data_IF_974613904391
#
_entry.id   IF_974613904391
#
_cell.length_a   1.000
_cell.length_b   1.000
_cell.length_c   1.000
_cell.angle_alpha   90.00
_cell.angle_beta   90.00
_cell.angle_gamma   90.00
#
_symmetry.space_group_name_H-M   'P 1'
#
loop_
_entity.id
_entity.type
_entity.pdbx_description
1 polymer ?
#
# COMPACT_ATOMS: atom_id res chain seq x y z
N UNK A 1 2.49 -45.30 2.08
CA UNK A 1 3.30 -44.77 0.86
C UNK A 1 4.41 -43.79 1.90
N UNK A 2 5.47 -43.93 1.73
CA UNK A 2 6.69 -42.62 2.19
C UNK A 2 6.30 -40.96 1.15
N UNK A 3 6.24 -40.23 1.99
CA UNK A 3 5.97 -38.94 1.48
C UNK A 3 7.21 -38.93 -0.16
N UNK A 4 8.35 -39.65 0.15
CA UNK A 4 9.53 -39.60 -0.88
C UNK A 4 8.86 -40.41 -2.20
N UNK A 5 8.10 -41.24 -2.24
CA UNK A 5 7.82 -42.11 -3.00
C UNK A 5 6.68 -41.77 -3.88
N UNK A 6 5.45 -40.53 -3.08
CA UNK A 6 4.87 -39.94 -4.02
C UNK A 6 5.51 -38.50 -4.28
N UNK A 7 6.44 -38.34 -3.98
CA UNK A 7 7.14 -37.04 -5.10
C UNK A 7 7.42 -37.58 -6.25
N UNK A 8 8.36 -38.46 -5.79
CA UNK A 8 8.84 -39.44 -6.89
C UNK A 8 7.62 -39.46 -8.31
N UNK A 9 6.66 -40.26 -7.81
CA UNK A 9 5.48 -40.99 -8.68
C UNK A 9 4.62 -39.40 -9.43
N UNK A 10 4.74 -38.51 -8.29
CA UNK A 10 4.04 -36.88 -9.71
C UNK A 10 5.15 -36.98 -10.27
N UNK A 11 6.53 -36.31 -9.87
CA UNK A 11 7.46 -36.06 -11.24
C UNK A 11 7.68 -36.86 -12.19
N UNK A 12 7.57 -37.93 -12.40
CA UNK A 12 7.50 -39.62 -13.20
C UNK A 12 6.00 -39.17 -13.92
N UNK A 13 5.42 -38.57 -13.55
CA UNK A 13 3.77 -38.49 -13.99
C UNK A 13 3.81 -37.18 -14.61
N UNK A 14 4.43 -36.48 -14.58
CA UNK A 14 4.92 -35.01 -15.31
C UNK A 14 5.97 -35.00 -16.71
N UNK A 15 6.68 -35.86 -16.65
CA UNK A 15 7.65 -36.25 -17.90
C UNK A 15 7.03 -37.14 -18.41
N UNK A 16 5.80 -38.06 -18.15
CA UNK A 16 5.00 -38.50 -19.32
C UNK A 16 4.11 -37.71 -20.31
N UNK A 17 3.84 -36.27 -19.76
CA UNK A 17 2.99 -35.65 -20.43
C UNK A 17 3.38 -34.80 -20.21
N UNK A 18 4.61 -33.87 -21.23
CA UNK A 18 5.18 -32.36 -20.24
C UNK A 18 4.94 -31.15 -20.99
N UNK A 19 4.46 -31.34 -22.46
CA UNK A 19 3.06 -30.15 -22.16
C UNK A 19 1.90 -29.84 -21.82
N UNK A 20 1.15 -31.13 -21.71
CA UNK A 20 -0.07 -30.56 -21.10
C UNK A 20 0.00 -30.68 -19.51
N UNK A 21 0.95 -31.22 -19.37
CA UNK A 21 1.08 -31.01 -17.49
C UNK A 21 1.48 -29.38 -17.14
N UNK A 22 3.00 -29.23 -18.09
CA UNK A 22 3.32 -27.40 -18.13
C UNK A 22 2.14 -27.09 -17.90
N UNK A 23 1.42 -26.85 -18.76
CA UNK A 23 0.09 -25.83 -19.32
C UNK A 23 -1.17 -25.81 -18.19
N UNK A 24 -1.45 -27.03 -17.43
CA UNK A 24 -2.10 -27.27 -16.15
C UNK A 24 -1.65 -26.41 -15.08
N UNK A 25 -0.32 -26.90 -14.83
CA UNK A 25 0.33 -26.02 -13.58
C UNK A 25 0.36 -24.24 -13.67
N UNK A 26 0.93 -24.01 -15.27
CA UNK A 26 1.17 -22.79 -15.55
C UNK A 26 -0.41 -22.08 -15.18
N UNK A 27 -1.51 -22.42 -15.44
CA UNK A 27 -2.60 -22.11 -14.79
C UNK A 27 -3.01 -21.43 -14.06
N UNK A 28 -2.32 -22.24 -12.29
CA UNK A 28 -2.33 -22.68 -11.26
C UNK A 28 -1.03 -21.48 -10.95
N UNK A 29 -0.02 -21.70 -11.43
CA UNK A 29 1.13 -20.73 -11.32
C UNK A 29 0.69 -19.10 -11.11
N UNK A 30 0.45 -19.05 -12.77
CA UNK A 30 -0.43 -17.56 -13.08
C UNK A 30 -1.02 -16.96 -11.72
N UNK A 31 -2.29 -17.71 -11.33
CA UNK A 31 -3.42 -17.86 -10.62
C UNK A 31 -3.08 -17.64 -9.21
N UNK A 32 -2.14 -18.29 -9.18
CA UNK A 32 -1.40 -17.55 -7.55
C UNK A 32 -0.53 -16.75 -7.18
N UNK A 33 0.47 -16.23 -8.68
CA UNK A 33 1.64 -15.79 -8.53
C UNK A 33 0.64 -14.49 -9.14
N UNK A 34 -0.06 -14.03 -9.62
CA UNK A 34 -1.28 -13.10 -9.57
C UNK A 34 -1.68 -12.47 -8.47
N UNK A 35 -2.28 -13.44 -7.48
CA UNK A 35 -3.13 -13.23 -6.08
C UNK A 35 -1.70 -12.19 -4.87
N UNK A 36 -0.68 -13.51 -5.54
CA UNK A 36 0.99 -13.21 -4.45
C UNK A 36 1.51 -11.78 -4.44
N UNK A 37 1.49 -11.70 -5.59
CA UNK A 37 2.11 -10.37 -6.24
C UNK A 37 1.33 -9.19 -5.81
N UNK A 38 -0.02 -8.93 -6.05
CA UNK A 38 -0.86 -7.74 -5.51
C UNK A 38 -0.97 -7.86 -3.75
N UNK A 39 -1.17 -9.22 -3.26
CA UNK A 39 -1.09 -8.72 -1.68
C UNK A 39 0.39 -8.23 -1.29
N UNK A 40 1.20 -8.67 -1.42
CA UNK A 40 2.58 -8.23 -1.20
C UNK A 40 3.00 -6.79 -1.71
N UNK A 41 1.87 -6.31 -2.55
CA UNK A 41 2.21 -4.56 -3.48
C UNK A 41 1.51 -4.11 -2.32
N UNK A 42 0.10 -4.58 -1.69
CA UNK A 42 -0.77 -4.01 -1.46
C UNK A 42 -0.03 -3.52 0.44
N UNK A 43 0.43 -5.28 0.75
CA UNK A 43 0.97 -4.64 1.81
C UNK A 43 2.67 -4.45 2.39
N UNK A 44 2.81 -3.58 0.98
CA UNK A 44 4.43 -2.84 1.20
C UNK A 44 4.10 -1.70 1.14
N UNK A 45 2.70 -1.26 0.00
CA UNK A 45 2.33 0.27 0.24
C UNK A 45 1.60 0.73 1.79
N UNK A 46 0.79 -0.31 2.41
CA UNK A 46 0.32 -0.14 3.51
C UNK A 46 1.63 -0.03 4.48
N UNK A 47 2.55 -0.97 4.68
CA UNK A 47 4.05 -0.64 6.01
C UNK A 47 4.17 0.94 5.02
N UNK A 48 4.80 1.05 3.99
CA UNK A 48 5.08 2.42 3.92
C UNK A 48 4.78 3.38 4.36
N UNK A 49 3.26 3.58 4.30
CA UNK A 49 2.44 4.70 4.64
C UNK A 49 2.69 4.34 6.19
N UNK A 50 2.37 2.88 7.39
CA UNK A 50 2.26 3.72 8.58
C UNK A 50 3.27 3.61 8.86
N UNK A 51 4.25 3.23 8.47
CA UNK A 51 5.75 2.86 9.26
C UNK A 51 6.51 4.17 9.28
N UNK A 52 6.20 5.48 8.37
CA UNK A 52 6.36 6.89 7.81
C UNK A 52 5.55 7.70 8.55
N UNK A 53 4.63 7.30 8.98
CA UNK A 53 3.60 8.36 9.76
C UNK A 53 3.87 8.10 11.46
N UNK A 54 4.89 8.02 12.08
CA UNK A 54 5.17 8.04 13.33
C UNK A 54 3.87 8.26 14.78
N UNK A 55 4.18 7.74 15.29
CA UNK A 55 3.12 7.88 16.37
C UNK A 55 2.28 9.58 16.80
N UNK A 56 3.12 10.51 16.56
CA UNK A 56 2.45 11.65 16.49
C UNK A 56 1.70 12.02 15.48
N UNK A 57 1.67 11.42 14.34
CA UNK A 57 0.22 11.54 13.03
C UNK A 57 -0.99 10.75 13.57
N UNK A 58 -0.44 9.76 14.29
CA UNK A 58 -1.70 8.91 14.57
C UNK A 58 -2.90 10.01 15.25
N UNK A 59 -2.95 11.36 15.98
CA UNK A 59 -3.35 12.25 16.88
C UNK A 59 -3.82 13.47 15.62
N UNK A 60 -3.46 13.01 14.28
CA UNK A 60 -3.37 13.97 13.45
C UNK A 60 -4.79 14.04 12.91
N UNK A 61 -5.34 15.41 12.47
CA UNK A 61 -7.01 15.82 11.78
C UNK A 61 -6.52 16.90 11.19
N UNK A 62 -7.33 16.80 10.00
CA UNK A 62 -6.95 17.68 8.64
C UNK A 62 -8.36 17.93 8.49
N UNK A 63 -8.48 19.57 8.67
CA UNK A 63 -10.01 20.39 8.84
C UNK A 63 -9.72 21.39 7.70
N UNK A 64 -11.19 21.24 7.16
CA UNK A 64 -11.56 22.34 5.98
C UNK A 64 -13.11 22.62 5.93
N UNK A 65 -13.57 23.75 5.97
CA UNK A 65 -14.55 24.08 4.96
C UNK A 65 -14.52 25.45 4.16
N UNK A 66 -15.68 25.06 3.27
CA UNK A 66 -15.82 25.75 1.66
C UNK A 66 -16.97 26.48 1.92
N UNK A 67 -17.64 26.19 2.88
CA UNK A 67 -18.84 27.48 2.80
C UNK A 67 -18.97 28.79 2.93
N UNK A 68 -19.50 29.42 2.00
CA UNK A 68 -19.64 30.63 2.03
C UNK A 68 -18.34 31.85 2.08
N UNK A 69 -17.21 31.19 2.81
CA UNK A 69 -16.47 32.21 3.13
C UNK A 69 -15.27 31.53 3.03
N UNK A 70 -13.74 31.81 3.15
CA UNK A 70 -12.44 31.04 3.38
C UNK A 70 -12.21 31.32 4.87
N UNK A 71 -11.55 30.45 5.34
CA UNK A 71 -11.25 30.11 6.91
C UNK A 71 -10.19 30.86 6.91
N UNK A 72 -10.03 31.81 7.77
CA UNK A 72 -9.59 32.90 8.33
C UNK A 72 -8.77 32.45 9.93
N UNK A 73 -7.56 33.18 10.20
CA UNK A 73 -6.97 33.24 11.70
C UNK A 73 -7.84 33.08 13.13
N UNK A 74 -8.95 33.70 12.62
CA UNK A 74 -9.82 34.11 14.03
C UNK A 74 -10.39 32.83 13.91
N UNK A 75 -10.92 32.09 12.58
CA UNK A 75 -11.55 30.88 12.90
C UNK A 75 -10.37 29.55 13.32
N UNK A 76 -9.72 29.70 13.40
CA UNK A 76 -8.65 28.92 14.15
C UNK A 76 -8.27 29.09 15.60
N UNK A 77 -8.35 30.32 15.88
CA UNK A 77 -8.73 30.46 17.43
C UNK A 77 -9.64 30.48 18.06
N UNK A 78 -11.02 30.31 16.93
CA UNK A 78 -12.09 30.21 17.95
C UNK A 78 -11.97 28.32 18.38
N UNK A 79 -11.55 27.67 17.01
CA UNK A 79 -11.90 26.28 16.91
C UNK A 79 -10.61 25.76 18.33
N UNK A 80 -9.37 26.55 18.50
CA UNK A 80 -8.47 26.15 19.39
C UNK A 80 -8.83 26.09 21.12
N UNK A 81 -10.26 27.42 21.34
CA UNK A 81 -10.64 27.79 22.51
C UNK A 81 -11.79 27.10 22.71
N UNK A 82 -12.75 26.44 21.79
CA UNK A 82 -13.81 25.60 21.91
C UNK A 82 -13.85 24.29 21.88
N UNK A 83 -13.11 24.27 21.56
CA UNK A 83 -12.74 22.32 21.46
C UNK A 83 -11.23 22.34 22.18
N UNK A 84 -10.77 22.94 23.07
CA UNK A 84 -9.45 23.08 24.05
C UNK A 84 -9.37 21.38 24.95
N UNK A 85 -10.73 21.36 25.05
CA UNK A 85 -10.45 19.37 25.68
C UNK A 85 -10.30 18.00 24.55
N UNK A 86 -10.77 18.48 23.37
CA UNK A 86 -10.16 17.71 22.13
C UNK A 86 -8.92 18.18 21.64
N UNK A 87 -8.45 19.32 21.33
CA UNK A 87 -7.33 19.45 20.89
C UNK A 87 -6.23 19.89 21.90
N UNK A 88 -4.72 19.20 21.44
CA UNK A 88 -3.34 19.71 22.43
C UNK A 88 -3.04 20.67 21.22
N UNK A 89 -2.77 20.88 19.61
CA UNK A 89 -2.40 21.86 18.96
C UNK A 89 -4.02 22.08 17.82
N UNK A 90 -4.32 23.55 17.48
CA UNK A 90 -5.07 23.73 15.76
C UNK A 90 -4.11 24.87 15.53
N UNK A 91 -3.54 24.34 14.27
CA UNK A 91 -2.72 25.19 13.41
C UNK A 91 -3.12 25.76 12.14
N UNK A 92 -3.12 26.61 11.71
CA UNK A 92 -3.05 27.07 10.40
C UNK A 92 -2.19 26.77 9.66
N UNK A 93 -2.55 26.41 8.71
CA UNK A 93 -1.36 25.97 7.43
C UNK A 93 -1.82 26.64 5.79
N UNK A 94 -0.99 27.01 5.31
CA UNK A 94 -1.06 27.29 3.68
C UNK A 94 -0.28 27.10 2.94
N UNK A 95 -0.46 26.97 1.74
CA UNK A 95 0.30 26.03 0.68
C UNK A 95 0.52 26.73 -0.40
N UNK A 96 1.51 27.07 -1.21
CA UNK A 96 1.93 26.91 -2.30
C UNK A 96 2.72 26.47 -2.83
N UNK A 97 2.73 26.80 -4.57
CA UNK A 97 3.85 25.92 -5.60
C UNK A 97 4.80 27.20 -6.31
N UNK A 98 5.91 27.12 -6.09
CA UNK A 98 6.56 28.56 -6.64
C UNK A 98 7.66 28.15 -7.14
N UNK A 99 9.04 29.08 -8.35
CA UNK A 99 9.91 28.11 -8.26
C UNK A 99 11.20 28.52 -7.32
N UNK A 100 12.06 28.05 -6.85
CA UNK A 100 12.86 27.89 -5.71
C UNK A 100 14.65 28.35 -6.75
N UNK A 101 15.55 29.32 -6.32
CA UNK A 101 16.47 29.23 -7.50
C UNK A 101 17.40 29.70 -6.80
N UNK A 102 19.00 29.16 -6.70
CA UNK A 102 20.01 29.74 -5.86
C UNK A 102 20.76 30.45 -7.16
N UNK A 103 22.06 30.68 -6.80
CA UNK A 103 22.69 31.14 -7.90
C UNK A 103 23.45 30.13 -9.26
N UNK A 104 23.11 28.99 -8.64
CA UNK A 104 23.47 27.27 -9.77
C UNK A 104 22.51 26.69 -10.21
N UNK A 105 21.30 26.75 -9.04
CA UNK A 105 20.14 26.07 -9.80
C UNK A 105 18.90 26.61 -9.56
N UNK A 106 17.85 26.34 -10.56
CA UNK A 106 16.55 26.22 -10.00
C UNK A 106 15.20 25.45 -9.62
N UNK A 107 14.66 24.86 -9.24
CA UNK A 107 13.68 23.85 -8.79
C UNK A 107 12.36 24.44 -8.42
N UNK A 108 11.42 23.80 -8.83
CA UNK A 108 10.04 23.99 -8.35
C UNK A 108 9.91 23.14 -6.76
N UNK A 109 9.07 24.30 -5.45
CA UNK A 109 9.02 24.47 -4.41
C UNK A 109 7.45 24.45 -4.60
N UNK A 110 7.84 23.25 -3.78
CA UNK A 110 5.99 23.42 -2.53
C UNK A 110 6.66 23.84 -1.40
N UNK A 111 5.75 24.95 -0.97
CA UNK A 111 6.13 25.62 -0.05
C UNK A 111 4.72 25.59 0.61
N UNK A 112 5.02 25.82 2.41
CA UNK A 112 3.90 25.41 3.37
C UNK A 112 4.26 26.57 4.11
N UNK A 113 2.79 27.42 4.40
CA UNK A 113 3.58 28.73 5.04
C UNK A 113 2.39 27.31 6.76
N UNK A 114 3.34 28.28 7.81
CA UNK A 114 3.22 27.45 8.99
C UNK A 114 3.59 28.09 10.26
N UNK A 115 3.05 27.66 11.31
CA UNK A 115 3.61 28.13 12.85
C UNK A 115 4.40 27.74 13.38
N UNK A 116 5.27 28.44 14.35
CA UNK A 116 6.26 27.96 15.50
C UNK A 116 6.15 26.91 15.91
N UNK A 117 4.78 26.94 16.38
CA UNK A 117 4.60 25.18 16.66
C UNK A 117 4.54 23.88 15.95
N UNK A 118 4.46 24.31 14.87
CA UNK A 118 4.20 23.27 13.52
C UNK A 118 5.25 22.12 13.77
N UNK A 119 6.80 22.22 13.89
CA UNK A 119 7.48 21.60 13.89
C UNK A 119 7.58 20.13 15.49
N UNK A 120 7.20 21.06 16.38
CA UNK A 120 7.09 20.26 17.22
C UNK A 120 5.77 19.02 17.37
N UNK A 121 4.44 19.92 16.94
CA UNK A 121 3.52 19.07 17.01
C UNK A 121 3.02 18.06 15.72
N UNK A 122 4.36 18.07 14.50
CA UNK A 122 4.77 16.93 13.56
C UNK A 122 5.53 16.10 13.83
N UNK A 123 6.53 16.30 15.10
CA UNK A 123 7.46 15.38 15.94
C UNK A 123 8.54 15.47 14.90
N UNK A 124 9.00 16.54 13.94
CA UNK A 124 9.64 17.07 12.61
C UNK A 124 11.34 17.05 13.47
N UNK A 125 11.71 16.49 12.48
CA UNK A 125 13.48 16.23 12.77
C UNK A 125 14.06 17.06 12.33
N UNK A 126 14.80 17.97 12.89
CA UNK A 126 16.25 19.22 11.94
C UNK A 126 17.58 18.55 12.44
N UNK A 127 18.19 18.53 11.24
CA UNK A 127 19.18 17.77 11.22
C UNK A 127 20.41 18.73 11.05
N UNK A 128 19.98 20.33 11.01
CA UNK A 128 21.04 21.33 10.80
C UNK A 128 19.83 22.76 11.03
N UNK A 129 20.78 23.49 11.77
CA UNK A 129 20.19 24.90 12.48
C UNK A 129 19.28 24.88 13.26
N UNK A 130 17.77 25.66 12.78
CA UNK A 130 17.00 26.00 13.71
C UNK A 130 15.48 25.97 13.04
N UNK A 131 14.14 25.53 13.75
CA UNK A 131 12.95 25.87 13.50
C UNK A 131 12.56 27.54 12.74
N UNK A 132 11.32 27.68 13.22
CA UNK A 132 11.15 29.18 12.42
C UNK A 132 10.52 29.79 13.86
N UNK A 133 11.22 30.71 14.55
CA UNK A 133 10.39 31.48 15.83
C UNK A 133 9.26 32.04 15.79
N UNK A 134 8.47 31.97 16.97
CA UNK A 134 7.28 33.21 17.14
C UNK A 134 7.41 34.43 16.63
N UNK A 135 8.57 34.88 16.88
CA UNK A 135 8.99 36.45 16.33
C UNK A 135 8.73 36.58 15.00
N UNK A 136 9.78 35.17 14.36
CA UNK A 136 10.03 35.29 12.72
C UNK A 136 8.28 35.51 12.05
N UNK A 137 7.42 34.60 12.79
CA UNK A 137 5.95 34.10 11.92
C UNK A 137 4.97 35.46 12.49
N UNK A 138 5.13 36.07 13.46
CA UNK A 138 4.42 37.28 13.59
C UNK A 138 5.10 38.61 12.50
N UNK A 139 6.29 38.79 12.92
CA UNK A 139 6.84 40.04 12.06
C UNK A 139 7.29 39.38 10.57
N UNK A 140 6.35 38.34 10.26
CA UNK A 140 6.25 38.06 8.39
C UNK A 140 7.81 37.65 7.90
N UNK A 141 8.82 37.13 8.66
CA UNK A 141 10.34 37.63 8.21
C UNK A 141 10.40 36.17 6.91
N UNK A 142 11.56 37.03 6.39
CA UNK A 142 12.14 35.91 5.47
C UNK A 142 13.47 34.68 5.79
N UNK A 143 12.49 34.07 6.37
CA UNK A 143 12.89 33.10 7.13
C UNK A 143 12.65 32.14 6.35
N UNK A 144 13.36 31.01 5.80
CA UNK A 144 13.24 29.41 5.41
C UNK A 144 13.59 28.40 5.78
N UNK A 145 13.12 27.25 5.91
CA UNK A 145 13.82 25.97 6.73
C UNK A 145 13.56 24.84 5.19
N UNK A 146 14.56 24.58 4.91
CA UNK A 146 13.97 23.27 3.81
C UNK A 146 14.60 21.67 4.44
N UNK A 147 13.85 21.03 3.20
CA UNK A 147 14.24 19.49 3.76
C UNK A 147 15.53 19.39 3.01
N UNK A 148 15.93 17.80 3.48
CA UNK A 148 17.23 17.58 2.47
C UNK A 148 17.37 17.02 1.12
N UNK A 149 15.99 17.17 0.63
CA UNK A 149 15.78 16.53 -0.58
C UNK A 149 15.74 18.10 -1.19
N UNK A 150 15.42 19.27 -0.49
CA UNK A 150 15.69 20.54 -1.07
C UNK A 150 16.76 21.29 -1.38
N UNK A 151 17.47 20.72 0.00
CA UNK A 151 18.94 21.13 -0.28
C UNK A 151 19.88 20.35 -1.13
N UNK A 152 19.73 19.17 -1.16
CA UNK A 152 20.00 18.28 -2.32
C UNK A 152 20.08 18.76 -3.79
N UNK A 153 18.90 19.50 -4.36
CA UNK A 153 18.17 19.66 -5.38
C UNK A 153 18.49 21.14 -5.66
N UNK A 154 18.91 21.87 -4.62
CA UNK A 154 19.20 23.50 -4.80
C UNK A 154 21.07 23.59 -4.88
N UNK A 155 21.34 22.71 -3.71
CA UNK A 155 22.80 23.53 -3.66
C UNK A 155 23.82 21.79 -4.35
N UNK A 156 22.87 20.17 -4.43
CA UNK A 156 23.84 19.50 -5.15
C UNK A 156 24.11 18.36 -4.07
N UNK A 157 24.32 18.40 -2.97
CA UNK A 157 24.32 17.84 -1.78
C UNK A 157 23.35 17.81 -0.87
N UNK A 158 22.93 16.88 -0.29
CA UNK A 158 21.41 16.70 1.55
C UNK A 158 22.27 17.29 2.25
N UNK A 159 23.52 17.17 2.62
CA UNK A 159 24.62 17.56 3.29
C UNK A 159 25.25 18.50 3.15
N UNK A 160 24.94 19.77 1.93
CA UNK A 160 25.36 20.83 1.70
C UNK A 160 25.71 21.93 2.76
N UNK A 161 26.04 22.98 3.10
CA UNK A 161 26.10 23.67 3.96
C UNK A 161 25.23 24.74 3.45
N UNK A 162 23.85 24.96 4.00
CA UNK A 162 23.21 25.77 3.05
C UNK A 162 22.67 26.84 4.58
N UNK A 163 22.79 26.42 5.61
CA UNK A 163 22.31 27.58 6.64
C UNK A 163 23.21 28.53 6.49
N UNK A 164 22.29 29.46 6.87
CA UNK A 164 23.07 31.02 6.76
C UNK A 164 22.98 31.53 5.06
N UNK A 165 22.50 30.61 3.93
CA UNK A 165 23.39 31.27 2.94
C UNK A 165 21.75 31.62 2.59
N UNK A 166 21.05 32.79 1.37
CA UNK A 166 20.07 32.38 0.88
C UNK A 166 19.38 31.97 -0.67
N UNK A 167 18.62 31.59 -0.35
CA UNK A 167 17.48 30.96 -1.39
C UNK A 167 16.86 32.41 -2.13
N UNK A 168 16.62 32.50 -3.46
CA UNK A 168 14.93 33.77 -3.61
C UNK A 168 14.09 32.27 -4.48
N UNK A 169 13.26 32.94 -3.62
CA UNK A 169 11.48 32.71 -3.69
C UNK A 169 10.58 33.42 -4.02
N UNK A 170 10.34 33.47 -5.73
CA UNK A 170 9.26 34.30 -6.20
C UNK A 170 10.18 35.54 -6.48
N UNK A 171 11.47 35.85 -6.58
CA UNK A 171 12.19 36.75 -6.66
C UNK A 171 12.75 37.65 -5.01
N UNK A 172 12.32 37.04 -4.22
CA UNK A 172 12.77 37.72 -2.98
C UNK A 172 13.84 36.75 -2.17
N UNK A 173 14.85 37.06 -1.58
CA UNK A 173 16.18 36.52 -1.19
C UNK A 173 15.16 36.16 0.48
N UNK A 174 15.31 34.98 1.03
CA UNK A 174 15.35 34.10 2.23
C UNK A 174 16.16 33.68 2.83
N UNK A 175 16.80 33.69 3.68
CA UNK A 175 17.96 33.06 4.84
C UNK A 175 17.34 31.56 5.03
N UNK A 176 18.44 30.79 4.49
CA UNK A 176 17.74 29.28 5.07
C UNK A 176 18.60 29.28 6.82
N UNK A 177 17.65 29.18 7.64
CA UNK A 177 17.91 28.91 9.20
C UNK A 177 17.43 27.82 9.51
N UNK A 178 17.13 26.48 8.75
CA UNK A 178 17.12 25.19 9.12
C UNK A 178 17.07 24.39 8.22
N UNK A 179 17.07 22.79 8.37
CA UNK A 179 17.06 21.84 7.41
C UNK A 179 16.47 20.80 8.09
N UNK A 180 15.43 20.51 7.45
CA UNK A 180 14.48 19.20 8.21
C UNK A 180 15.35 18.01 7.59
N UNK A 181 14.87 16.63 8.52
CA UNK A 181 15.37 15.01 7.65
C UNK A 181 14.24 15.48 7.04
N UNK A 182 14.32 14.51 5.13
CA UNK A 182 13.18 14.50 4.54
C UNK A 182 12.58 12.92 4.85
N UNK A 183 11.31 13.05 5.01
CA UNK A 183 10.80 11.97 4.99
C UNK A 183 11.29 10.96 3.18
N UNK A 184 10.52 9.61 3.12
CA UNK A 184 11.44 8.49 1.94
C UNK A 184 9.95 8.94 0.81
N UNK A 185 9.11 9.47 1.18
CA UNK A 185 7.49 9.41 0.13
C UNK A 185 8.17 11.16 -0.72
N UNK A 186 9.29 12.34 0.14
CA UNK A 186 9.58 13.34 -0.89
C UNK A 186 10.74 13.66 -0.77
N UNK A 187 11.77 12.50 -1.51
CA UNK A 187 12.89 12.84 -1.52
C UNK A 187 12.94 12.96 -3.05
N UNK A 188 12.12 13.37 -3.94
CA UNK A 188 12.31 13.29 -5.35
C UNK A 188 13.21 15.04 -5.97
N UNK A 189 14.40 14.64 -6.31
CA UNK A 189 15.46 15.71 -6.64
C UNK A 189 15.18 16.84 -7.63
N UNK A 190 13.62 16.56 -8.24
CA UNK A 190 13.16 17.85 -8.69
C UNK A 190 12.41 18.52 -8.18
N UNK A 191 12.03 18.53 -6.35
CA UNK A 191 11.24 19.06 -5.75
C UNK A 191 11.83 19.37 -5.09
N UNK A 192 11.60 20.98 -4.15
CA UNK A 192 11.80 20.84 -2.36
C UNK A 192 10.94 21.45 -1.82
N UNK A 193 10.50 21.02 -0.78
CA UNK A 193 9.73 21.21 -0.13
C UNK A 193 10.23 22.43 0.97
N UNK A 194 9.48 23.40 1.42
CA UNK A 194 10.01 24.86 1.54
C UNK A 194 9.07 24.88 2.78
N UNK A 195 9.19 25.30 3.98
CA UNK A 195 8.71 25.65 5.29
C UNK A 195 9.10 27.30 5.25
N UNK A 196 8.03 28.49 5.22
CA UNK A 196 7.91 29.78 5.38
C UNK A 196 7.05 30.05 7.01
N UNK A 197 7.29 31.19 7.21
CA UNK A 197 6.22 31.67 8.36
C UNK A 197 4.90 31.60 7.87
N UNK A 198 3.51 31.61 7.99
CA UNK A 198 2.51 31.61 7.94
C UNK A 198 2.28 32.94 6.79
N UNK A 199 2.67 33.76 7.79
CA UNK A 199 2.63 34.94 7.26
C UNK A 199 3.22 35.72 5.80
N UNK A 200 4.40 34.83 5.87
CA UNK A 200 5.28 35.41 4.91
C UNK A 200 4.25 34.35 3.68
N UNK A 201 4.76 33.35 3.87
CA UNK A 201 3.39 32.46 2.61
C UNK A 201 2.53 33.34 2.53
N UNK A 202 1.31 33.68 3.00
CA UNK A 202 0.02 34.19 2.69
C UNK A 202 0.45 35.91 2.08
N UNK A 203 1.47 36.51 2.30
CA UNK A 203 1.51 37.93 1.42
C UNK A 203 2.78 38.02 0.51
N UNK A 204 3.38 36.70 0.50
CA UNK A 204 4.64 36.64 -0.29
C UNK A 204 4.38 35.79 -1.86
N UNK A 205 3.64 33.96 -1.26
CA UNK A 205 3.43 33.59 -2.61
C UNK A 205 2.16 33.41 -2.92
N UNK A 206 1.14 33.55 -1.84
CA UNK A 206 -0.46 33.15 -2.17
C UNK A 206 -1.05 34.96 -2.54
N UNK A 207 -0.77 35.88 -1.95
CA UNK A 207 -1.07 37.30 -2.26
C UNK A 207 -2.56 37.06 -1.19
N UNK A 208 -3.05 36.23 0.16
CA UNK A 208 -4.20 36.18 0.27
C UNK A 208 -3.97 35.67 1.96
N UNK A 209 -4.45 36.00 2.61
CA UNK A 209 -4.76 35.79 3.84
C UNK A 209 -5.79 34.29 4.82
N UNK A 210 -5.93 34.01 3.38
CA UNK A 210 -6.63 32.66 3.85
C UNK A 210 -5.79 31.67 4.56
N UNK A 211 -6.48 30.56 5.55
CA UNK A 211 -6.04 29.90 6.02
C UNK A 211 -6.61 28.18 4.93
N UNK A 212 -5.46 27.80 4.26
CA UNK A 212 -6.36 26.50 2.86
C UNK A 212 -6.40 25.30 4.16
N UNK A 213 -5.76 25.52 5.43
CA UNK A 213 -5.98 23.84 5.91
C UNK A 213 -6.05 24.23 7.26
N UNK A 214 -6.68 23.87 8.39
CA UNK A 214 -6.47 23.76 10.03
C UNK A 214 -5.45 22.24 9.94
N UNK A 215 -4.49 22.13 10.63
CA UNK A 215 -4.13 21.11 11.25
C UNK A 215 -3.77 21.37 12.70
N UNK A 216 -5.19 20.05 13.43
CA UNK A 216 -5.44 19.76 14.45
C UNK A 216 -4.51 18.55 15.16
N UNK A 217 -4.27 18.79 16.16
CA UNK A 217 -3.86 17.08 16.98
C UNK A 217 -4.56 16.89 18.00
N UNK A 218 -4.99 16.00 18.20
CA UNK A 218 -6.08 15.32 19.19
C UNK A 218 -5.08 15.29 20.47
N UNK A 219 -5.83 15.41 21.52
CA UNK A 219 -4.83 15.21 23.10
C UNK A 219 -4.96 13.20 23.12
N UNK A 220 -3.79 13.24 24.06
CA UNK A 220 -3.26 11.73 23.74
C UNK A 220 -4.26 10.70 24.45
N UNK A 221 -5.30 9.57 24.03
CA UNK A 221 -5.73 9.12 24.40
C UNK A 221 -7.17 8.95 23.70
N UNK A 222 -7.45 9.89 23.32
CA UNK A 222 -8.79 10.67 22.63
C UNK A 222 -9.28 9.62 21.69
N UNK A 223 -10.84 9.61 21.48
CA UNK A 223 -11.54 8.67 20.42
C UNK A 223 -11.55 9.69 19.14
N UNK A 224 -10.74 9.41 18.55
CA UNK A 224 -10.28 9.94 16.85
C UNK A 224 -11.85 10.09 16.10
N UNK A 225 -12.18 9.14 16.45
CA UNK A 225 -14.11 9.19 15.77
C UNK A 225 -14.83 10.29 16.59
N UNK A 226 -14.96 9.95 17.37
CA UNK A 226 -15.61 11.06 18.31
C UNK A 226 -15.24 13.03 18.49
N UNK A 227 -13.85 12.70 18.32
CA UNK A 227 -13.38 14.20 18.14
C UNK A 227 -13.61 14.33 16.92
N UNK A 228 -13.55 13.69 15.72
CA UNK A 228 -13.72 14.40 14.05
C UNK A 228 -15.22 14.50 14.36
N UNK A 229 -16.54 13.68 14.72
CA UNK A 229 -17.71 13.91 14.55
C UNK A 229 -18.15 15.36 15.50
N UNK A 230 -17.47 15.96 16.80
CA UNK A 230 -17.71 17.22 17.50
C UNK A 230 -16.89 18.28 16.83
N UNK A 231 -15.88 17.95 15.78
CA UNK A 231 -15.34 18.98 15.11
C UNK A 231 -16.26 18.80 13.72
N UNK A 232 -17.08 18.50 13.31
CA UNK A 232 -17.75 18.52 12.17
C UNK A 232 -19.22 19.30 12.48
N UNK A 233 -19.67 19.25 13.87
CA UNK A 233 -20.75 19.34 14.21
C UNK A 233 -20.38 20.93 14.67
N UNK A 234 -19.15 21.24 15.42
CA UNK A 234 -18.73 22.71 16.07
C UNK A 234 -18.47 23.78 14.38
N UNK A 235 -17.88 22.89 13.22
CA UNK A 235 -17.77 24.00 12.25
C UNK A 235 -18.95 24.05 11.36
N UNK A 236 -19.95 23.29 11.46
CA UNK A 236 -21.40 23.22 11.48
C UNK A 236 -22.00 23.99 11.83
N UNK A 237 -22.17 24.25 12.81
CA UNK A 237 -22.81 25.57 13.86
C UNK A 237 -21.57 26.94 13.36
N UNK A 238 -20.22 26.64 13.31
CA UNK A 238 -19.86 27.63 13.16
C UNK A 238 -19.61 28.58 11.82
N UNK A 239 -19.68 27.77 10.61
CA UNK A 239 -20.20 28.23 9.54
C UNK A 239 -21.67 28.61 9.24
N UNK A 240 -22.29 27.99 9.66
CA UNK A 240 -24.05 27.67 9.71
C UNK A 240 -23.80 27.05 8.77
N UNK A 241 -23.23 25.74 7.96
CA UNK A 241 -23.47 24.61 7.48
C UNK A 241 -24.98 24.05 7.30
N UNK A 242 -26.30 23.95 6.71
CA UNK A 242 -26.90 23.06 6.78
C UNK A 242 -26.72 21.58 6.67
N UNK A 243 -27.72 21.20 7.33
CA UNK A 243 -27.20 19.15 7.42
C UNK A 243 -27.07 18.73 5.99
N UNK A 244 -27.87 18.77 4.98
CA UNK A 244 -27.77 18.57 3.74
C UNK A 244 -26.69 18.66 2.96
N UNK A 245 -25.90 19.75 3.58
CA UNK A 245 -24.89 20.40 3.08
C UNK A 245 -23.13 20.21 3.71
N UNK A 246 -23.38 19.78 5.18
CA UNK A 246 -22.25 19.20 5.75
C UNK A 246 -21.54 18.70 4.79
N UNK A 247 -21.53 17.07 4.14
CA UNK A 247 -20.70 16.26 3.67
C UNK A 247 -19.99 16.98 2.46
N UNK A 248 -20.47 17.93 1.80
CA UNK A 248 -20.19 18.86 0.67
C UNK A 248 -19.08 19.90 0.82
N UNK A 249 -19.18 20.70 2.42
CA UNK A 249 -18.29 21.74 2.30
C UNK A 249 -17.36 21.35 3.83
N UNK A 250 -18.14 20.39 4.30
CA UNK A 250 -16.97 20.26 5.99
C UNK A 250 -15.87 18.84 5.38
N UNK A 251 -14.92 18.96 5.52
CA UNK A 251 -14.24 18.08 5.40
C UNK A 251 -13.13 17.75 6.89
N UNK A 252 -13.36 16.55 7.64
CA UNK A 252 -12.86 16.56 8.62
C UNK A 252 -12.11 14.94 8.32
N UNK A 253 -10.80 15.19 8.27
CA UNK A 253 -10.10 13.90 7.91
C UNK A 253 -9.02 13.37 9.28
N UNK A 254 -9.22 12.62 9.85
CA UNK A 254 -8.49 11.68 10.79
C UNK A 254 -6.96 10.68 9.93
N UNK A 255 -6.02 10.36 10.72
CA UNK A 255 -5.09 9.96 9.94
C UNK A 255 -6.03 8.07 10.04
N UNK A 256 -6.93 7.90 11.20
CA UNK A 256 -6.98 6.52 11.43
C UNK A 256 -8.33 6.66 9.97
N UNK A 257 -9.15 7.64 9.15
CA UNK A 257 -10.21 7.39 8.68
C UNK A 257 -9.53 7.35 7.51
N UNK A 258 -8.42 7.92 7.04
CA UNK A 258 -7.78 7.88 6.01
C UNK A 258 -6.84 6.26 5.64
N UNK A 259 -6.25 6.07 6.70
CA UNK A 259 -5.68 4.16 6.80
C UNK A 259 -7.19 3.76 5.97
N UNK A 260 -8.36 4.05 6.80
CA UNK A 260 -9.61 2.91 6.67
C UNK A 260 -10.36 3.40 5.07
N UNK A 261 -10.07 4.27 4.95
CA UNK A 261 -10.47 5.03 3.06
C UNK A 261 -9.56 4.03 1.94
N UNK A 262 -8.05 4.17 2.37
CA UNK A 262 -6.91 3.36 1.66
C UNK A 262 -7.78 1.85 1.82
N UNK A 263 -7.52 1.61 3.13
CA UNK A 263 -8.23 -0.35 3.18
C UNK A 263 -9.27 -0.81 1.99
N UNK A 264 -10.17 -0.07 2.13
CA UNK A 264 -11.52 -0.04 1.09
C UNK A 264 -10.92 0.02 -0.41
N UNK A 265 -9.96 0.91 -0.63
CA UNK A 265 -9.74 0.95 -2.09
C UNK A 265 -8.96 0.18 -2.83
N UNK A 266 -8.14 -0.25 -1.12
CA UNK A 266 -6.93 -2.05 -1.90
C UNK A 266 -8.03 -3.05 -1.90
N UNK A 267 -8.77 -3.22 -0.37
CA UNK A 267 -10.03 -4.52 -0.38
C UNK A 267 -10.95 -4.44 -2.29
N UNK A 268 -11.38 -3.14 -2.71
CA UNK A 268 -11.82 -3.42 -4.05
C UNK A 268 -11.23 -3.54 -4.92
N UNK A 269 -9.97 -3.96 -5.43
CA UNK A 269 -8.73 -3.87 -6.21
C UNK A 269 -8.47 -5.41 -5.78
N UNK A 270 -8.30 -5.68 -4.96
CA UNK A 270 -7.73 -7.32 -4.46
C UNK A 270 -9.06 -8.05 -4.55
N UNK A 271 -10.13 -7.79 -4.09
CA UNK A 271 -11.23 -8.30 -4.74
C UNK A 271 -11.37 -8.33 -6.41
N UNK A 272 -11.20 -7.47 -6.96
CA UNK A 272 -11.02 -7.58 -8.70
C UNK A 272 -10.14 -9.01 -9.31
N UNK A 273 -8.92 -8.32 -8.30
CA UNK A 273 -7.56 -9.16 -8.99
C UNK A 273 -8.28 -10.76 -8.52
N UNK A 274 -8.04 -11.02 -6.86
CA UNK A 274 -9.19 -12.29 -6.93
C UNK A 274 -10.26 -12.85 -7.98
N UNK A 275 -10.81 -12.13 -8.26
CA UNK A 275 -12.06 -12.50 -9.48
C UNK A 275 -11.12 -13.37 -10.43
N UNK A 276 -10.34 -12.48 -10.96
CA UNK A 276 -9.74 -12.65 -12.61
C UNK A 276 -8.30 -14.25 -12.46
N UNK A 277 -8.01 -13.73 -10.76
CA UNK A 277 -7.40 -14.92 -10.16
C UNK A 277 -7.90 -16.10 -10.39
N UNK A 278 -9.14 -16.12 -9.68
CA UNK A 278 -9.83 -17.28 -9.74
C UNK A 278 -10.31 -17.99 -10.85
N UNK A 279 -10.45 -17.24 -12.05
CA UNK A 279 -10.92 -17.93 -13.51
C UNK A 279 -9.79 -18.56 -13.84
N UNK A 280 -8.56 -17.99 -13.34
CA UNK A 280 -7.63 -18.81 -13.89
C UNK A 280 -7.41 -20.14 -13.06
N UNK A 281 -7.32 -20.29 -12.14
CA UNK A 281 -7.06 -21.18 -11.10
C UNK A 281 -8.94 -22.40 -11.55
N UNK A 282 -9.69 -21.59 -12.22
CA UNK A 282 -10.72 -22.79 -12.42
C UNK A 282 -9.91 -23.36 -13.65
N UNK A 283 -10.09 -22.91 -14.95
CA UNK A 283 -9.39 -23.38 -15.73
C UNK A 283 -8.08 -24.24 -15.56
N UNK A 284 -7.02 -23.63 -14.90
CA UNK A 284 -6.18 -24.63 -14.19
C UNK A 284 -6.47 -25.94 -13.70
N UNK A 285 -7.59 -25.92 -12.79
CA UNK A 285 -8.27 -27.34 -12.07
C UNK A 285 -8.79 -27.83 -13.00
N UNK A 286 -9.26 -27.52 -13.93
CA UNK A 286 -9.82 -28.30 -15.20
C UNK A 286 -8.87 -28.56 -16.23
N UNK A 287 -8.37 -27.74 -16.02
CA UNK A 287 -6.72 -29.06 -17.00
C UNK A 287 -5.76 -30.44 -16.17
N UNK A 288 -6.02 -29.99 -14.44
CA UNK A 288 -5.79 -31.38 -13.09
C UNK A 288 -6.70 -32.01 -13.73
N UNK A 289 -7.85 -31.81 -13.44
CA UNK A 289 -9.10 -32.99 -13.62
C UNK A 289 -8.91 -33.57 -15.10
N UNK A 290 -8.65 -33.07 -16.42
CA UNK A 290 -8.47 -33.93 -17.39
C UNK A 290 -6.99 -34.33 -17.84
N UNK A 291 -5.74 -33.97 -16.89
CA UNK A 291 -4.70 -34.75 -16.95
C UNK A 291 -4.75 -36.40 -15.73
N UNK A 292 -5.54 -35.88 -15.04
CA UNK A 292 -5.85 -36.76 -14.25
C UNK A 292 -7.02 -38.20 -14.96
N UNK A 293 -7.89 -37.66 -15.36
CA UNK A 293 -8.17 -38.89 -16.33
C UNK A 293 -7.47 -39.25 -17.30
N UNK A 294 -6.57 -38.71 -18.04
CA UNK A 294 -5.77 -39.47 -18.97
C UNK A 294 -4.70 -40.45 -18.05
N UNK A 295 -3.80 -40.02 -16.90
CA UNK A 295 -3.60 -41.03 -15.98
C UNK A 295 -3.88 -42.05 -15.72
N UNK A 296 -5.11 -41.89 -15.30
CA UNK A 296 -6.07 -43.13 -14.74
C UNK A 296 -6.43 -43.91 -16.28
N UNK A 297 -6.80 -43.60 -17.63
CA UNK A 297 -6.77 -44.28 -18.37
C UNK A 297 -5.22 -45.00 -19.17
N UNK A 298 -4.34 -44.49 -18.64
CA UNK A 298 -3.22 -44.93 -18.88
C UNK A 298 -2.64 -45.99 -17.85
N UNK A 299 -3.59 -46.13 -16.84
CA UNK A 299 -2.64 -46.69 -15.59
C UNK A 299 -4.18 -47.78 -15.39
N UNK A 300 -5.07 -47.93 -16.79
CA UNK A 300 -6.40 -49.10 -16.32
C UNK A 300 -5.62 -50.11 -15.61
N UNK A 301 -4.88 -50.67 -15.86
CA UNK A 301 -4.33 -51.99 -16.17
C UNK A 301 -3.70 -52.56 -14.52
N UNK A 302 -2.49 -51.10 -14.53
CA UNK A 302 -2.07 -51.15 -13.09
C UNK A 302 -3.43 -51.08 -12.03
N UNK A 303 -4.49 -50.53 -12.14
CA UNK A 303 -5.29 -50.11 -11.17
C UNK A 303 -6.29 -51.56 -10.83
N UNK A 304 -6.60 -52.17 -12.31
CA UNK A 304 -6.79 -52.70 -11.94
C UNK A 304 -5.66 -53.92 -11.48
N UNK A 305 -4.58 -54.31 -11.78
CA UNK A 305 -3.65 -55.69 -10.46
C UNK A 305 -4.69 -55.46 -9.40
N UNK A 306 -4.13 -53.48 -8.87
CA UNK A 306 -4.40 -53.61 -7.06
C UNK A 306 -5.39 -53.99 -6.48
N UNK A 307 -6.30 -54.03 -7.50
CA UNK A 307 -8.07 -54.15 -7.30
C UNK A 307 -7.72 -55.44 -7.05
N UNK A 308 -7.67 -56.65 -7.84
CA UNK A 308 -7.21 -58.06 -7.83
C UNK A 308 -6.85 -58.56 -6.83
N UNK A 309 -5.44 -57.73 -6.46
CA UNK A 309 -4.85 -57.99 -5.04
C UNK A 309 -5.50 -57.74 -4.20
N UNK A 310 -6.83 -57.38 -3.73
CA UNK A 310 -7.51 -56.53 -2.68
C UNK A 310 -6.92 -55.30 -2.08
N UNK A 311 -6.77 -54.27 -3.38
CA UNK A 311 -6.92 -53.12 -2.74
C UNK A 311 -8.03 -52.45 -2.55
N UNK A 312 -8.81 -51.80 -1.67
CA UNK A 312 -9.85 -50.73 -1.43
C UNK A 312 -9.85 -50.15 -2.38
N UNK A 313 -11.50 -49.56 -2.99
CA UNK A 313 -11.70 -48.01 -3.73
C UNK A 313 -11.32 -47.22 -2.69
N UNK A 314 -11.13 -47.27 -1.34
CA UNK A 314 -10.82 -45.78 -1.04
C UNK A 314 -9.49 -45.80 -0.61
N UNK A 315 -8.54 -46.55 -1.17
CA UNK A 315 -7.32 -46.46 -0.97
C UNK A 315 -6.75 -46.22 -2.48
N UNK A 316 -7.51 -46.58 -3.32
CA UNK A 316 -6.90 -45.70 -5.04
C UNK A 316 -7.60 -44.15 -5.02
N UNK A 317 -8.63 -43.94 -4.41
CA UNK A 317 -9.38 -42.61 -4.26
C UNK A 317 -8.03 -41.66 -3.91
N UNK A 318 -7.72 -41.85 -2.40
CA UNK A 318 -6.44 -41.91 -1.44
C UNK A 318 -5.49 -41.22 -2.28
N UNK A 319 -4.81 -42.23 -3.32
CA UNK A 319 -3.39 -42.36 -3.71
C UNK A 319 -3.94 -41.02 -4.96
N UNK A 320 -4.65 -41.02 -5.81
CA UNK A 320 -5.49 -39.98 -6.90
C UNK A 320 -5.64 -38.79 -6.10
N UNK A 321 -6.30 -38.53 -4.91
CA UNK A 321 -6.25 -37.29 -4.33
C UNK A 321 -4.89 -36.52 -3.75
N UNK A 322 -4.20 -37.36 -2.86
CA UNK A 322 -2.81 -37.18 -3.15
C UNK A 322 -2.17 -36.57 -4.04
N UNK A 323 -2.26 -37.27 -5.15
CA UNK A 323 -1.43 -37.40 -6.27
C UNK A 323 -2.15 -35.52 -6.95
N UNK A 324 -3.14 -35.14 -6.79
CA UNK A 324 -3.67 -34.12 -7.03
C UNK A 324 -3.31 -32.76 -6.50
N UNK A 325 -3.29 -33.33 -4.98
CA UNK A 325 -3.01 -31.84 -4.19
C UNK A 325 -1.22 -31.67 -4.37
N UNK A 326 -0.99 -33.23 -4.23
CA UNK A 326 0.75 -32.47 -4.39
C UNK A 326 1.18 -31.90 -5.51
N UNK A 327 0.25 -31.74 -6.38
CA UNK A 327 0.88 -30.95 -7.62
C UNK A 327 0.10 -29.85 -7.69
N UNK A 328 -0.75 -29.54 -7.37
CA UNK A 328 -1.53 -28.16 -6.81
C UNK A 328 -0.65 -27.45 -5.71
N UNK A 329 0.08 -27.87 -4.89
CA UNK A 329 0.84 -27.53 -4.11
C UNK A 329 2.10 -27.36 -4.57
N UNK A 330 2.53 -27.64 -5.65
CA UNK A 330 4.10 -27.55 -5.94
C UNK A 330 3.66 -26.45 -7.26
N UNK A 331 2.91 -26.20 -7.67
CA UNK A 331 2.42 -25.09 -8.38
C UNK A 331 1.98 -23.76 -8.19
N UNK A 332 1.30 -24.14 -6.64
CA UNK A 332 1.22 -23.14 -5.28
C UNK A 332 2.58 -22.68 -4.87
N UNK A 333 4.19 -23.44 -4.75
CA UNK A 333 4.99 -23.11 -3.92
C UNK A 333 5.77 -21.86 -5.47
N UNK A 334 5.89 -22.39 -6.13
CA UNK A 334 6.32 -22.23 -7.81
C UNK A 334 5.41 -20.73 -8.33
N UNK A 335 4.04 -20.66 -7.99
CA UNK A 335 3.56 -19.52 -7.80
C UNK A 335 3.51 -18.20 -6.97
N UNK A 336 4.06 -18.67 -5.56
CA UNK A 336 4.32 -17.39 -4.50
C UNK A 336 5.87 -17.49 -4.87
N UNK A 337 6.76 -18.32 -5.30
CA UNK A 337 7.93 -17.99 -5.72
C UNK A 337 8.09 -16.46 -6.69
N UNK A 338 7.18 -16.87 -7.84
CA UNK A 338 7.06 -15.97 -8.84
C UNK A 338 6.66 -14.80 -8.63
N UNK A 339 5.03 -15.18 -8.06
CA UNK A 339 4.56 -13.86 -7.47
C UNK A 339 5.18 -12.80 -6.36
N UNK A 340 5.70 -13.49 -5.72
CA UNK A 340 6.89 -12.11 -4.71
C UNK A 340 7.89 -11.76 -6.08
N UNK A 341 8.61 -12.53 -6.69
CA UNK A 341 9.50 -11.94 -7.42
C UNK A 341 9.09 -10.96 -8.15
N UNK A 342 7.80 -11.51 -9.36
CA UNK A 342 6.97 -9.95 -9.88
C UNK A 342 6.33 -9.19 -8.80
N UNK A 343 6.29 -8.88 -7.81
CA UNK A 343 6.08 -8.24 -7.01
C UNK A 343 6.93 -7.22 -7.04
N UNK A 344 8.42 -7.15 -6.61
CA UNK A 344 9.58 -6.85 -6.58
C UNK A 344 9.86 -5.75 -8.31
N UNK A 345 9.78 -6.85 -9.03
CA UNK A 345 9.81 -6.00 -10.61
C UNK A 345 8.94 -4.86 -10.77
N UNK A 346 7.40 -5.32 -10.67
CA UNK A 346 6.32 -4.10 -10.41
C UNK A 346 6.54 -3.31 -9.71
N UNK A 347 7.11 -3.10 -8.26
CA UNK A 347 7.19 -2.12 -7.21
C UNK A 347 8.12 -1.28 -8.08
N UNK A 348 9.50 -1.84 -8.85
CA UNK A 348 10.71 -1.44 -9.40
C UNK A 348 10.09 -0.27 -10.24
N UNK A 349 9.26 -0.94 -11.58
CA UNK A 349 8.69 -0.24 -12.48
C UNK A 349 8.08 0.85 -12.01
N UNK A 350 6.51 0.29 -11.18
CA UNK A 350 6.03 1.31 -9.92
C UNK A 350 6.73 2.62 -9.67
N UNK A 351 7.88 2.07 -8.99
CA UNK A 351 8.63 3.54 -8.91
C UNK A 351 9.36 4.06 -9.31
N UNK A 352 9.72 3.55 -10.61
CA UNK A 352 10.25 4.23 -11.52
C UNK A 352 9.08 5.27 -12.75
N UNK A 353 7.51 4.72 -12.04
CA UNK A 353 6.76 5.20 -13.33
C UNK A 353 6.44 6.66 -11.93
N UNK A 354 6.46 6.08 -10.72
CA UNK A 354 5.78 7.71 -9.58
C UNK A 354 7.35 8.21 -9.47
N UNK A 355 7.86 7.82 -9.65
CA UNK A 355 9.70 8.66 -9.45
C UNK A 355 9.87 9.04 -11.03
N UNK A 356 9.98 10.57 -10.89
CA UNK A 356 10.63 11.53 -11.64
C UNK A 356 12.25 11.09 -11.42
N UNK A 357 13.06 10.56 -13.01
CA UNK A 357 14.43 10.15 -12.89
C UNK A 357 14.89 9.96 -11.76
N UNK A 358 15.45 8.86 -10.90
CA UNK A 358 16.70 8.26 -10.18
C UNK A 358 16.02 8.13 -8.59
N UNK A 359 15.26 8.28 -7.93
CA UNK A 359 14.55 8.41 -6.60
C UNK A 359 13.31 7.68 -6.75
N UNK A 360 12.50 6.85 -7.06
CA UNK A 360 10.93 6.14 -6.19
C UNK A 360 10.66 5.82 -5.32
N UNK A 361 9.59 6.10 -4.77
CA UNK A 361 8.97 5.36 -3.39
C UNK A 361 9.51 4.09 -3.32
N UNK A 362 10.37 3.98 -2.62
CA UNK A 362 10.86 2.35 -2.33
C UNK A 362 9.52 1.53 -1.73
N UNK A 363 8.63 1.12 -2.40
CA UNK A 363 7.67 0.12 -2.09
C UNK A 363 8.54 -1.37 -1.87
N UNK A 364 8.89 -1.36 -0.57
CA UNK A 364 9.01 -3.22 -0.69
C UNK A 364 8.08 -3.97 -0.13
N UNK A 365 7.77 -4.77 -1.13
CA UNK A 365 6.84 -5.70 -1.31
C UNK A 365 6.73 -6.61 0.11
N UNK A 366 5.88 -6.70 0.70
CA UNK A 366 5.60 -7.93 2.05
C UNK A 366 4.73 -8.75 1.88
N UNK A 367 4.86 -10.02 2.51
CA UNK A 367 4.18 -10.86 2.61
C UNK A 367 4.40 -11.11 3.82
N UNK A 368 2.74 -11.05 4.59
CA UNK A 368 2.20 -11.91 5.84
C UNK A 368 1.93 -13.36 5.68
N UNK A 369 2.15 -14.19 6.59
CA UNK A 369 2.00 -15.26 6.89
C UNK A 369 1.04 -15.50 6.54
N UNK A 370 -0.22 -15.14 7.20
CA UNK A 370 -1.91 -15.37 6.87
C UNK A 370 -1.94 -15.18 5.29
N UNK A 371 -1.62 -14.90 4.38
CA UNK A 371 -1.56 -14.81 2.78
C UNK A 371 -1.06 -15.93 2.41
N UNK A 372 0.29 -16.45 2.68
CA UNK A 372 0.76 -17.96 2.34
C UNK A 372 0.23 -18.75 2.77
N UNK A 373 -0.49 -19.20 4.05
CA UNK A 373 -1.30 -20.24 4.42
C UNK A 373 -3.00 -19.83 3.58
N UNK A 374 -3.57 -18.66 3.33
CA UNK A 374 -4.67 -18.88 2.58
C UNK A 374 -4.41 -19.06 1.37
N UNK A 375 -3.34 -19.11 0.58
CA UNK A 375 -2.94 -19.99 -0.61
C UNK A 375 -2.77 -21.09 -0.79
N UNK A 376 -1.95 -21.51 0.77
CA UNK A 376 -1.62 -23.19 0.74
C UNK A 376 -2.92 -24.13 0.60
N UNK A 377 -4.08 -23.18 1.21
CA UNK A 377 -5.03 -23.77 1.75
C UNK A 377 -6.43 -23.53 0.27
N UNK A 378 -5.99 -22.81 -0.43
CA UNK A 378 -6.45 -22.77 -1.53
C UNK A 378 -6.27 -23.70 -2.64
N UNK A 379 -4.65 -24.07 -2.99
CA UNK A 379 -4.41 -25.27 -3.52
C UNK A 379 -4.83 -26.64 -3.14
N UNK A 380 -4.86 -26.82 -1.70
CA UNK A 380 -5.44 -27.97 -1.43
C UNK A 380 -6.79 -27.91 -1.77
N UNK A 381 -7.81 -27.02 -1.91
CA UNK A 381 -9.22 -27.14 -1.78
C UNK A 381 -9.24 -27.63 -3.23
N UNK A 382 -8.71 -26.50 -4.61
CA UNK A 382 -8.46 -26.79 -5.96
C UNK A 382 -8.18 -28.27 -5.90
N UNK A 383 -7.05 -28.62 -5.55
CA UNK A 383 -6.18 -30.26 -5.42
C UNK A 383 -7.39 -31.59 -5.72
N UNK A 384 -8.28 -31.44 -4.18
CA UNK A 384 -9.36 -32.19 -3.51
C UNK A 384 -10.51 -32.00 -4.79
N UNK A 385 -10.91 -30.71 -4.97
CA UNK A 385 -12.36 -30.43 -6.07
C UNK A 385 -12.39 -30.98 -7.31
N UNK A 386 -10.92 -30.54 -7.93
CA UNK A 386 -10.84 -31.12 -9.55
C UNK A 386 -10.33 -32.86 -9.68
N UNK A 387 -9.71 -33.30 -8.58
CA UNK A 387 -8.88 -34.69 -7.66
C UNK A 387 -10.22 -35.42 -7.76
N UNK A 388 -11.13 -34.65 -7.05
CA UNK A 388 -12.23 -36.49 -6.49
C UNK A 388 -12.71 -37.01 -7.59
N UNK A 389 -13.39 -35.95 -8.89
CA UNK A 389 -14.16 -36.69 -9.87
C UNK A 389 -13.27 -37.69 -10.57
N UNK A 390 -11.96 -37.87 -10.94
CA UNK A 390 -10.55 -38.44 -11.62
C UNK A 390 -10.67 -40.02 -10.71
N UNK A 391 -10.07 -39.33 -9.32
CA UNK A 391 -10.21 -40.61 -8.33
C UNK A 391 -11.08 -41.58 -8.03
N UNK A 392 -12.56 -40.78 -8.08
CA UNK A 392 -14.01 -41.97 -8.00
C UNK A 392 -13.80 -42.59 -9.22
N UNK A 393 -13.39 -42.29 -10.37
CA UNK A 393 -13.62 -43.09 -11.41
C UNK A 393 -12.82 -44.27 -11.69
N UNK A 394 -11.69 -43.79 -11.12
CA UNK A 394 -10.63 -45.02 -10.86
C UNK A 394 -10.62 -45.71 -9.47
N UNK A 395 -11.51 -45.77 -8.83
CA UNK A 395 -11.68 -46.55 -7.76
C UNK A 395 -12.95 -47.19 -8.49
N UNK A 396 -13.82 -46.69 -9.34
CA UNK A 396 -14.89 -47.63 -9.39
C UNK A 396 -14.71 -48.79 -10.61
N UNK A 397 -13.38 -48.43 -11.52
CA UNK A 397 -12.86 -49.46 -12.52
C UNK A 397 -13.57 -51.16 -12.19
N UNK A 398 -13.92 -52.00 -13.11
CA UNK A 398 -14.09 -53.42 -12.81
C UNK A 398 -12.85 -54.24 -12.89
N UNK A 399 -12.03 -55.03 -11.77
CA UNK A 399 -10.87 -55.38 -12.26
C UNK A 399 -10.58 -56.44 -13.87
N UNK A 400 -11.72 -57.20 -14.12
CA UNK A 400 -11.32 -58.09 -14.73
C UNK A 400 -11.47 -57.48 -16.18
N UNK A 401 -12.51 -56.51 -16.01
CA UNK A 401 -12.11 -55.31 -17.36
C UNK A 401 -10.75 -54.39 -17.56
N UNK A 402 -10.62 -54.23 -16.59
CA UNK A 402 -9.36 -53.34 -16.38
C UNK A 402 -8.07 -54.79 -17.07
N UNK A 403 -8.38 -55.57 -16.81
CA UNK A 403 -7.20 -56.43 -16.80
C UNK A 403 -6.89 -56.88 -18.90
N UNK A 404 -8.61 -56.99 -19.22
CA UNK A 404 -8.50 -57.48 -20.62
C UNK A 404 -8.12 -55.88 -21.24
N UNK A 405 -8.31 -54.78 -20.75
CA UNK A 405 -8.14 -53.50 -21.48
C UNK A 405 -6.57 -53.42 -22.21
N UNK A 406 -6.68 -53.14 -23.89
CA UNK A 406 -5.88 -53.27 -25.06
C UNK A 406 -5.43 -51.93 -25.25
#
# INVERSE_FOLDING_TARGET
MKARDLAYETFSALDANRGRSLLTVLGIVIGISAVIAMTALIGGVKQAMVGELGLSQARLVYVQCWYNRETRLDDVEAMATELTDDYEYVLPMTYGSTEVMTDTAKVNGQVYGVTAQYQEAMGMKLVRGRWITEREEETGALAVVLDQAGVKALFGSPDAECVGKSVRIGGVAYAVVGVLESTSIQSNSDFATIYLPFLTCCNRINGYTSVDQIIAFAREGSDMEAVASRTRDWLARHYGVPDEDRESYIWVQTMSSMIEELNSMMLAFQVLMTSVASISLVVGGIGIMNMMLTNVTERIREIGLRKALGAKARDITRQFLLESVCLTLVGGIIGIVLGYLGAFGLAGVAGGLLGYEGEGIAIVPYIDVQSMLLVAGICVAIGIVFGYYPARRAARLDPVESLHYQ
#
